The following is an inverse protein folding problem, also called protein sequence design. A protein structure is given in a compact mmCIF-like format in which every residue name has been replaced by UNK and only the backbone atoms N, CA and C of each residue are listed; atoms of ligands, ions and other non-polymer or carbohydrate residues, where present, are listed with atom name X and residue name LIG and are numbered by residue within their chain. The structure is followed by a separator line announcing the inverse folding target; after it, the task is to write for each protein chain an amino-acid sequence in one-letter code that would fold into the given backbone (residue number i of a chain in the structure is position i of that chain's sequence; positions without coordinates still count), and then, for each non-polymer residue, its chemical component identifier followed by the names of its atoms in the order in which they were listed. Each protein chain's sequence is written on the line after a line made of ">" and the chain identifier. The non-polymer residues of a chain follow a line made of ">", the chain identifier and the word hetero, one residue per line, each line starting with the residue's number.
data_IF_785466531491
#
_entry.id   IF_785466531491
#
_cell.length_a   1.000
_cell.length_b   1.000
_cell.length_c   1.000
_cell.angle_alpha   90.00
_cell.angle_beta   90.00
_cell.angle_gamma   90.00
#
_symmetry.space_group_name_H-M   'P 1'
#
loop_
_entity.id
_entity.type
_entity.pdbx_description
1 polymer ?
#
# COMPACT_ATOMS: atom_id res chain seq x y z
N UNK A 1 -4.90 2.60 -10.27
CA UNK A 1 -3.92 1.80 -10.04
C UNK A 1 -3.15 2.26 -8.51
N UNK A 2 -3.04 0.73 -7.86
CA UNK A 2 -3.41 0.52 -6.27
C UNK A 2 -2.12 1.13 -5.47
N UNK A 3 -0.97 0.55 -6.40
CA UNK A 3 0.26 0.97 -5.73
C UNK A 3 0.94 2.65 -5.87
N UNK A 4 0.07 3.50 -7.28
CA UNK A 4 0.08 4.71 -7.17
C UNK A 4 -0.63 5.49 -6.28
N UNK A 5 -1.48 4.64 -5.28
CA UNK A 5 -2.71 5.10 -4.35
C UNK A 5 -1.59 5.53 -3.18
N UNK A 6 -1.03 4.17 -3.24
CA UNK A 6 -0.22 3.84 -1.79
C UNK A 6 0.84 4.72 -1.68
N UNK A 7 2.06 5.29 -3.04
CA UNK A 7 2.73 6.31 -2.71
C UNK A 7 2.36 7.75 -2.49
N UNK A 8 1.14 8.35 -3.14
CA UNK A 8 0.45 9.14 -2.39
C UNK A 8 0.09 9.42 -1.27
N UNK A 9 -0.79 8.05 -0.38
CA UNK A 9 -0.84 7.76 0.65
C UNK A 9 0.55 8.12 1.62
N UNK A 10 1.54 7.67 0.97
CA UNK A 10 2.74 7.63 2.12
C UNK A 10 3.72 9.05 1.93
N UNK A 11 3.56 9.44 0.75
CA UNK A 11 3.85 11.20 0.70
C UNK A 11 3.04 11.83 2.42
N UNK A 12 1.90 11.80 2.04
CA UNK A 12 0.68 12.51 2.61
C UNK A 12 0.98 12.25 4.42
N UNK A 13 1.31 10.51 4.38
CA UNK A 13 1.61 10.49 6.15
C UNK A 13 2.62 11.25 6.60
N UNK A 14 4.12 11.60 5.20
CA UNK A 14 5.48 11.62 5.67
C UNK A 14 5.41 13.04 6.31
N UNK A 15 5.02 13.94 5.04
CA UNK A 15 4.20 15.40 5.11
C UNK A 15 3.89 15.84 6.52
N UNK A 16 2.87 14.66 6.60
CA UNK A 16 2.73 15.23 8.55
C UNK A 16 3.44 14.68 9.38
N UNK A 17 4.60 14.03 9.38
CA UNK A 17 5.48 13.53 9.95
C UNK A 17 5.49 11.83 10.80
N UNK A 18 4.44 11.55 10.31
CA UNK A 18 3.83 10.43 10.53
C UNK A 18 4.33 9.11 10.11
N UNK A 19 5.27 7.92 11.11
CA UNK A 19 5.96 7.49 10.54
C UNK A 19 5.03 6.01 9.50
N UNK A 20 5.19 5.46 8.57
CA UNK A 20 4.17 4.70 8.17
C UNK A 20 4.91 3.44 8.38
N UNK A 21 4.03 2.23 9.36
CA UNK A 21 4.77 1.00 9.06
C UNK A 21 4.46 -0.35 8.56
N UNK A 22 4.74 -1.16 8.32
CA UNK A 22 4.10 -2.41 7.59
C UNK A 22 2.80 -2.57 7.40
N UNK A 23 2.56 -3.04 9.14
CA UNK A 23 0.62 -3.39 9.30
C UNK A 23 -0.05 -1.81 8.94
N UNK A 24 0.34 -0.73 8.52
CA UNK A 24 -0.65 0.44 8.46
C UNK A 24 -0.82 0.27 6.42
N UNK A 25 0.34 -0.18 6.03
CA UNK A 25 0.37 -0.32 5.04
C UNK A 25 -0.32 -1.53 4.00
N UNK A 26 -0.36 -2.86 4.87
CA UNK A 26 -1.23 -3.17 4.57
C UNK A 26 -2.71 -3.11 4.70
N UNK A 27 -3.21 -2.48 5.56
CA UNK A 27 -4.05 -1.98 5.79
C UNK A 27 -4.73 -1.16 4.85
N UNK A 28 -3.96 -0.41 4.83
CA UNK A 28 -4.27 1.28 3.89
C UNK A 28 -4.32 0.48 1.84
N UNK A 29 -3.56 -0.68 2.01
CA UNK A 29 -3.53 -1.58 0.19
C UNK A 29 -4.74 -2.33 0.33
N UNK A 30 -5.13 -2.94 1.27
CA UNK A 30 -6.24 -3.93 1.66
C UNK A 30 -7.58 -2.77 1.06
N UNK A 31 -7.79 -1.80 1.84
CA UNK A 31 -8.84 -0.56 1.31
C UNK A 31 -8.56 -0.22 0.31
N UNK A 32 -7.77 0.06 -0.32
CA UNK A 32 -7.76 0.65 -2.12
C UNK A 32 -7.98 -0.07 -3.25
N UNK A 33 -7.70 -2.05 -2.42
CA UNK A 33 -8.15 -2.92 -3.03
C UNK A 33 -9.41 -3.28 -3.38
N UNK A 34 -10.22 -3.08 -2.31
CA UNK A 34 -11.48 -2.92 -2.13
C UNK A 34 -11.86 -2.03 -3.05
N UNK A 35 -11.82 -0.68 -2.46
CA UNK A 35 -12.51 0.65 -3.80
C UNK A 35 -12.18 0.32 -4.86
N UNK A 36 -10.90 -0.19 -5.27
CA UNK A 36 -10.54 -0.14 -6.72
C UNK A 36 -11.61 -1.52 -7.70
N UNK A 37 -12.38 -2.33 -6.35
CA UNK A 37 -12.71 -3.75 -6.78
C UNK A 37 -11.63 -4.44 -7.43
N UNK A 38 -10.51 -4.07 -7.14
CA UNK A 38 -9.67 -5.32 -7.55
C UNK A 38 -9.48 -6.36 -7.50
N UNK A 39 -9.77 -7.85 -8.82
CA UNK A 39 -10.36 -9.34 -8.33
C UNK A 39 -9.52 -9.70 -7.65
N UNK A 40 -9.85 -11.06 -6.74
CA UNK A 40 -8.85 -11.49 -5.73
C UNK A 40 -7.70 -11.88 -6.37
N UNK A 41 -8.25 -12.47 -7.30
CA UNK A 41 -6.75 -13.42 -8.53
C UNK A 41 -5.57 -12.15 -8.38
N UNK A 42 -5.89 -10.75 -8.70
CA UNK A 42 -5.08 -9.91 -9.01
C UNK A 42 -4.31 -9.00 -7.68
N UNK A 43 -4.84 -9.79 -6.72
CA UNK A 43 -4.39 -8.81 -5.50
C UNK A 43 -2.91 -9.71 -4.68
N UNK A 44 -2.44 -9.18 -4.70
CA UNK A 44 -0.89 -9.20 -4.17
C UNK A 44 -1.17 -10.10 -2.77
N UNK A 45 -0.94 -11.21 -2.74
CA UNK A 45 -1.14 -12.35 -1.71
C UNK A 45 0.41 -12.25 -1.08
N UNK A 46 0.10 -12.40 0.14
CA UNK A 46 1.25 -12.14 1.51
C UNK A 46 2.20 -11.11 1.69
N UNK A 47 3.48 -11.24 2.33
CA UNK A 47 4.20 -10.44 2.83
C UNK A 47 5.74 -9.28 1.92
N UNK A 48 5.81 -10.54 0.97
CA UNK A 48 6.81 -10.26 -0.16
C UNK A 48 6.24 -8.72 -1.07
N UNK A 49 5.41 -8.75 -1.61
CA UNK A 49 5.23 -7.55 -2.01
C UNK A 49 5.33 -6.14 -1.32
N UNK A 50 5.39 -5.90 0.35
CA UNK A 50 5.49 -5.11 0.87
C UNK A 50 7.37 -4.93 0.82
N UNK A 51 7.66 -6.04 1.04
CA UNK A 51 9.62 -5.92 0.92
C UNK A 51 9.58 -5.39 -0.68
N UNK A 52 8.80 -5.53 -1.79
CA UNK A 52 9.54 -5.62 -2.82
C UNK A 52 8.81 -3.67 -2.90
N UNK A 53 7.72 -3.55 -2.71
CA UNK A 53 7.04 -2.17 -2.05
C UNK A 53 8.00 -1.18 -1.64
N UNK A 54 9.16 -1.57 -0.55
CA UNK A 54 9.57 -0.58 0.19
C UNK A 54 11.08 -0.66 -0.40
N UNK A 55 11.55 -1.55 -1.69
CA UNK A 55 12.43 -1.30 -1.85
C UNK A 55 12.76 -0.65 -3.29
N UNK A 56 11.83 -0.57 -3.61
CA UNK A 56 11.29 0.13 -5.37
C UNK A 56 11.07 1.58 -4.59
N UNK A 57 10.41 1.82 -3.03
CA UNK A 57 10.48 3.33 -2.73
C UNK A 57 11.80 3.68 -2.52
#
# INVERSE_FOLDING_TARGET
>A
DVKRALILWIRHMENKHETVTGPMLREKRKRFEDEFNVPDNERLLGEAWIQSFCKAY
#
